data_IF_468245020214
#
_entry.id   IF_468245020214
#
_cell.length_a   1.000
_cell.length_b   1.000
_cell.length_c   1.000
_cell.angle_alpha   90.00
_cell.angle_beta   90.00
_cell.angle_gamma   90.00
#
_symmetry.space_group_name_H-M   'P 1'
#
loop_
_entity.id
_entity.type
_entity.pdbx_description
1 polymer ?
#
# COMPACT_ATOMS: atom_id res chain seq x y z
N UNK A 1 -11.57 2.80 -15.49
CA UNK A 1 -11.33 4.23 -15.08
C UNK A 1 -11.34 4.00 -13.70
N UNK A 2 -11.10 5.57 -12.97
CA UNK A 2 -10.72 5.75 -11.74
C UNK A 2 -12.56 5.76 -10.66
N UNK A 3 -13.20 4.96 -11.01
CA UNK A 3 -14.44 4.36 -10.06
C UNK A 3 -14.45 2.99 -9.90
N UNK A 4 -16.14 2.56 -8.58
CA UNK A 4 -15.87 1.76 -8.34
C UNK A 4 -17.33 1.69 -7.75
N UNK A 5 -18.38 1.01 -7.05
CA UNK A 5 -19.79 0.54 -6.86
C UNK A 5 -19.38 0.04 -5.59
N UNK A 6 -20.06 0.50 -4.78
CA UNK A 6 -20.46 -0.29 -3.04
C UNK A 6 -21.90 0.51 -2.57
N UNK A 7 -22.47 -0.73 -2.08
CA UNK A 7 -23.52 -0.71 -1.58
C UNK A 7 -24.83 -0.04 -2.79
N UNK A 8 -24.62 -0.04 -3.68
CA UNK A 8 -25.05 0.17 -4.87
C UNK A 8 -25.02 1.96 -5.21
N UNK A 9 -23.86 2.39 -4.52
CA UNK A 9 -23.67 3.51 -4.66
C UNK A 9 -22.61 3.82 -5.80
N UNK A 10 -22.52 4.49 -6.49
CA UNK A 10 -21.22 5.19 -7.47
C UNK A 10 -20.28 5.92 -6.76
N UNK A 11 -18.84 5.82 -6.29
CA UNK A 11 -17.90 6.80 -6.30
C UNK A 11 -17.19 6.79 -7.47
N UNK A 12 -16.46 7.94 -7.54
CA UNK A 12 -15.49 8.34 -8.26
C UNK A 12 -14.21 8.79 -7.36
N UNK A 13 -12.73 8.04 -8.00
CA UNK A 13 -11.34 8.06 -6.83
C UNK A 13 -11.14 9.43 -8.06
N UNK A 14 -10.28 9.63 -7.41
CA UNK A 14 -8.77 10.11 -8.05
C UNK A 14 -8.46 10.41 -9.20
N UNK A 15 -8.18 10.36 -10.28
CA UNK A 15 -8.05 10.06 -11.51
C UNK A 15 -6.45 10.61 -11.94
N UNK A 16 -5.62 9.78 -11.68
CA UNK A 16 -3.97 10.14 -11.66
C UNK A 16 -3.17 9.30 -12.58
N UNK A 17 -3.51 8.51 -13.87
CA UNK A 17 -2.71 7.61 -14.73
C UNK A 17 -3.56 7.42 -15.63
N UNK A 18 -3.85 7.86 -16.98
CA UNK A 18 -4.97 8.14 -17.69
C UNK A 18 -6.11 8.58 -17.75
N UNK A 19 -7.12 7.65 -17.76
CA UNK A 19 -8.19 7.47 -17.44
C UNK A 19 -8.77 6.89 -15.78
N UNK A 20 -7.68 6.17 -15.00
CA UNK A 20 -7.38 5.14 -14.07
C UNK A 20 -7.12 6.22 -12.40
N UNK A 21 -7.47 5.06 -11.29
CA UNK A 21 -6.89 5.72 -10.40
C UNK A 21 -5.59 4.67 -10.01
N UNK A 22 -4.22 4.84 -9.53
CA UNK A 22 -3.54 4.26 -9.30
C UNK A 22 -2.67 4.49 -7.75
N UNK A 23 -2.42 4.10 -7.13
CA UNK A 23 -2.30 4.02 -5.89
C UNK A 23 -2.26 4.62 -4.49
N UNK A 24 -4.03 4.90 -4.25
CA UNK A 24 -5.16 5.43 -4.12
C UNK A 24 -4.81 7.05 -4.49
N UNK A 25 -4.58 7.44 -5.34
CA UNK A 25 -4.81 8.65 -5.64
C UNK A 25 -3.91 9.80 -5.70
N UNK A 26 -3.81 10.99 -6.06
CA UNK A 26 -2.90 12.03 -5.99
C UNK A 26 -1.94 12.19 -4.54
N UNK A 27 -2.61 12.06 -3.88
CA UNK A 27 -2.11 11.84 -2.41
C UNK A 27 -2.57 10.56 -1.66
N UNK A 28 -2.03 9.85 -2.57
CA UNK A 28 -2.37 8.31 -1.13
C UNK A 28 -1.08 8.43 -0.38
N UNK A 29 -1.52 6.98 0.58
CA UNK A 29 -0.58 6.76 1.56
C UNK A 29 0.47 6.89 1.62
N UNK A 30 1.47 7.10 0.25
CA UNK A 30 2.70 7.19 0.21
C UNK A 30 3.00 8.68 -0.31
N UNK A 31 2.08 9.73 0.52
CA UNK A 31 2.61 11.47 0.44
C UNK A 31 1.71 11.62 1.56
N UNK A 32 1.81 11.31 2.64
CA UNK A 32 1.20 11.77 3.92
C UNK A 32 1.70 11.55 5.31
N UNK A 33 1.54 12.70 6.04
CA UNK A 33 2.80 12.57 7.56
C UNK A 33 1.61 11.44 8.06
N UNK A 34 2.36 10.48 8.23
CA UNK A 34 1.90 9.42 9.29
C UNK A 34 2.24 9.81 10.93
N UNK A 35 1.26 9.68 12.02
CA UNK A 35 1.95 10.13 13.54
C UNK A 35 1.95 9.10 13.91
N UNK A 36 3.64 8.86 14.14
CA UNK A 36 4.08 7.84 15.10
C UNK A 36 3.33 7.70 16.46
N UNK A 37 2.63 6.47 16.32
CA UNK A 37 1.66 6.23 17.71
C UNK A 37 1.81 5.13 18.98
N UNK A 38 3.10 4.18 18.24
CA UNK A 38 3.95 3.40 19.56
C UNK A 38 5.56 3.53 18.55
N UNK A 39 6.87 3.60 19.64
CA UNK A 39 7.48 3.37 19.30
C UNK A 39 8.53 2.77 20.30
N UNK A 40 9.14 1.30 20.09
CA UNK A 40 10.50 0.73 21.10
C UNK A 40 11.42 0.55 20.36
N UNK A 41 12.35 1.10 20.82
CA UNK A 41 13.77 1.07 20.89
C UNK A 41 14.52 -0.04 21.40
N UNK A 42 15.40 -0.90 20.52
CA UNK A 42 16.05 -1.71 21.08
C UNK A 42 15.72 -3.24 21.20
N UNK A 43 15.96 -3.96 21.65
CA UNK A 43 15.71 -5.55 21.97
C UNK A 43 15.40 -6.54 20.83
N UNK A 44 15.12 -8.00 21.45
CA UNK A 44 15.23 -8.77 20.25
C UNK A 44 13.97 -8.19 19.03
N UNK A 45 13.27 -7.70 19.26
CA UNK A 45 12.23 -7.54 18.31
C UNK A 45 11.76 -5.52 18.39
N UNK A 46 12.37 -4.38 17.95
CA UNK A 46 12.00 -3.48 18.06
C UNK A 46 11.26 -3.35 16.99
N UNK A 47 10.41 -2.42 16.59
CA UNK A 47 9.18 -1.98 16.46
C UNK A 47 8.39 -0.60 16.24
N UNK A 48 8.00 0.07 15.23
CA UNK A 48 7.90 1.23 15.08
C UNK A 48 6.06 1.51 14.50
N UNK A 49 5.74 1.52 15.37
CA UNK A 49 3.90 1.57 14.64
C UNK A 49 3.43 3.23 14.19
N UNK A 50 2.98 3.06 13.08
CA UNK A 50 2.42 4.39 12.53
C UNK A 50 1.21 4.51 12.31
N UNK A 51 0.39 5.76 12.20
CA UNK A 51 -1.01 5.93 12.24
C UNK A 51 -1.49 6.92 11.35
N UNK A 52 -2.60 6.91 10.16
CA UNK A 52 -2.84 7.96 9.91
C UNK A 52 -4.57 7.73 9.84
N UNK A 53 -5.09 8.91 9.69
CA UNK A 53 -7.08 9.11 10.10
C UNK A 53 -6.82 9.68 8.29
N UNK A 54 -7.68 8.76 7.39
CA UNK A 54 -8.04 9.20 6.18
C UNK A 54 -9.44 9.65 6.48
N UNK A 55 -9.84 10.72 6.16
CA UNK A 55 -11.48 11.29 6.02
C UNK A 55 -12.31 10.39 5.28
N UNK A 56 -12.96 10.76 5.21
CA UNK A 56 -14.70 10.33 4.10
C UNK A 56 -14.55 11.13 3.10
N UNK A 57 -14.57 10.70 2.17
CA UNK A 57 -14.32 11.36 0.69
C UNK A 57 -12.63 11.52 0.26
N UNK A 58 -11.35 11.14 1.13
CA UNK A 58 -10.02 11.30 0.58
C UNK A 58 -10.04 10.64 -0.51
N UNK A 59 -9.42 11.17 -1.66
CA UNK A 59 -9.00 11.07 -2.78
C UNK A 59 -10.22 9.99 -3.52
N UNK A 60 -11.62 10.29 -3.21
CA UNK A 60 -12.74 9.78 -3.50
C UNK A 60 -13.55 8.53 -3.05
N UNK A 61 -12.62 7.95 -1.95
CA UNK A 61 -12.97 7.36 -1.08
C UNK A 61 -13.62 7.34 0.32
N UNK A 62 -15.15 6.42 0.16
CA UNK A 62 -15.98 6.94 1.34
C UNK A 62 -15.65 6.24 2.86
N UNK A 63 -15.80 7.24 3.83
CA UNK A 63 -15.90 6.47 4.68
C UNK A 63 -14.83 7.38 6.30
N UNK A 64 -14.87 7.21 7.61
CA UNK A 64 -13.50 7.55 8.23
C UNK A 64 -12.39 6.33 8.09
N UNK A 65 -11.28 6.34 7.73
CA UNK A 65 -10.56 4.80 7.77
C UNK A 65 -9.64 5.27 9.08
N UNK A 66 -9.44 4.61 10.19
CA UNK A 66 -7.91 4.53 10.73
C UNK A 66 -7.04 3.32 10.51
N UNK A 67 -5.67 4.00 9.69
CA UNK A 67 -4.62 2.99 9.58
C UNK A 67 -3.74 3.09 9.94
N UNK A 68 -3.37 1.77 10.01
CA UNK A 68 -1.59 1.43 11.70
C UNK A 68 -0.85 0.72 10.57
N UNK A 69 0.23 1.42 10.23
CA UNK A 69 1.67 0.66 9.47
C UNK A 69 2.66 0.26 10.58
N UNK A 70 3.19 -0.65 11.57
CA UNK A 70 3.72 -1.82 12.16
C UNK A 70 5.23 -2.24 11.41
N UNK A 71 6.35 -1.22 11.90
CA UNK A 71 7.59 -2.03 10.82
C UNK A 71 8.47 -2.74 12.52
N UNK A 72 8.63 -3.93 11.72
CA UNK A 72 9.39 -4.84 13.25
C UNK A 72 10.36 -5.27 12.69
N UNK A 73 11.58 -5.30 13.09
CA UNK A 73 12.75 -6.01 12.61
C UNK A 73 12.89 -6.59 14.36
N UNK A 74 12.96 -8.24 13.76
CA UNK A 74 13.30 -9.43 14.32
C UNK A 74 14.75 -10.46 13.89
N UNK A 75 15.24 -10.84 15.16
CA UNK A 75 16.43 -11.98 14.91
C UNK A 75 15.85 -13.05 13.85
N UNK A 76 16.46 -13.27 13.37
CA UNK A 76 17.95 -12.91 12.94
C UNK A 76 18.27 -11.58 11.98
N UNK A 77 17.36 -11.57 11.34
CA UNK A 77 17.62 -10.78 9.96
C UNK A 77 15.78 -10.56 9.55
N UNK A 78 14.70 -10.11 9.91
CA UNK A 78 13.26 -10.25 9.75
C UNK A 78 12.61 -9.04 9.67
N UNK A 79 12.52 -8.35 8.72
CA UNK A 79 11.85 -7.14 8.32
C UNK A 79 10.24 -8.00 8.53
N UNK A 80 9.41 -7.62 9.80
CA UNK A 80 7.85 -7.39 9.44
C UNK A 80 7.09 -6.32 9.25
N UNK A 81 5.90 -6.15 8.18
CA UNK A 81 5.40 -5.12 7.99
C UNK A 81 4.12 -6.00 8.49
N UNK A 82 3.18 -5.29 9.26
CA UNK A 82 1.76 -5.49 9.84
C UNK A 82 0.88 -3.91 9.46
N UNK A 83 -0.03 -4.03 8.40
CA UNK A 83 -0.51 -3.06 7.96
C UNK A 83 -2.44 -3.58 8.81
N UNK A 84 -2.88 -2.92 9.58
CA UNK A 84 -4.16 -2.62 9.68
C UNK A 84 -5.04 -1.04 9.54
N UNK A 85 -6.96 -1.79 9.08
CA UNK A 85 -7.24 -0.79 9.00
C UNK A 85 -8.68 -0.83 9.11
N UNK A 86 -9.13 0.08 9.72
CA UNK A 86 -10.46 -0.19 10.18
C UNK A 86 -11.47 1.22 9.94
N UNK A 87 -12.68 0.96 9.03
CA UNK A 87 -13.52 1.78 8.38
C UNK A 87 -14.53 2.18 10.33
N UNK A 88 -14.47 3.27 9.84
CA UNK A 88 -15.05 3.92 11.28
C UNK A 88 -16.58 4.21 11.20
N UNK A 89 -17.44 4.81 10.07
CA UNK A 89 -17.95 5.22 10.09
C UNK A 89 -19.28 5.12 7.86
N UNK A 90 -18.93 4.23 7.50
CA UNK A 90 -18.87 3.70 6.70
C UNK A 90 -17.96 2.83 6.04
N UNK A 91 -18.42 1.62 5.10
CA UNK A 91 -17.98 0.90 3.91
C UNK A 91 -16.98 1.36 2.91
N UNK A 92 -15.47 0.93 3.14
CA UNK A 92 -14.85 1.48 2.39
C UNK A 92 -13.96 0.24 1.62
N UNK A 93 -13.36 0.26 0.24
CA UNK A 93 -12.36 -0.58 -0.59
C UNK A 93 -11.21 -0.75 0.24
N UNK A 94 -10.21 -1.41 0.76
CA UNK A 94 -8.94 -1.36 1.29
C UNK A 94 -8.24 -2.27 0.75
N UNK A 95 -7.07 -2.01 -0.02
CA UNK A 95 -6.32 -2.82 -0.29
C UNK A 95 -4.67 -2.56 0.03
N UNK A 96 -4.06 -2.81 0.67
CA UNK A 96 -2.44 -2.57 1.14
C UNK A 96 -1.40 -3.07 0.29
N UNK A 97 -0.20 -2.36 -0.19
CA UNK A 97 0.64 -3.30 -0.78
C UNK A 97 1.83 -2.39 -0.03
N UNK A 98 3.49 -3.14 -0.20
CA UNK A 98 4.37 -2.20 -0.23
C UNK A 98 5.48 -2.29 -1.10
N UNK A 99 5.68 -1.08 -1.28
CA UNK A 99 5.94 -0.59 -2.58
C UNK A 99 7.87 -0.82 -2.59
N UNK A 100 8.40 -1.98 -2.20
CA UNK A 100 9.85 -1.74 -1.90
C UNK A 100 10.77 -2.16 -3.40
N UNK A 101 11.60 -2.08 -3.61
CA UNK A 101 12.46 -1.98 -4.31
C UNK A 101 13.73 -2.72 -4.00
N UNK A 102 13.94 -3.88 -4.50
CA UNK A 102 15.11 -4.44 -4.22
C UNK A 102 16.42 -4.49 -5.36
N UNK A 103 17.42 -3.95 -5.14
CA UNK A 103 18.60 -4.64 -5.34
C UNK A 103 19.59 -4.86 -4.97
N UNK A 104 20.14 -6.57 -5.62
CA UNK A 104 21.27 -6.86 -3.89
C UNK A 104 22.49 -6.32 -4.78
N UNK A 105 22.75 -5.71 -5.68
CA UNK A 105 24.12 -5.16 -5.97
C UNK A 105 24.17 -3.71 -5.29
N UNK A 106 23.25 -3.24 -4.77
CA UNK A 106 23.64 -2.28 -3.60
C UNK A 106 22.65 -0.84 -4.60
N UNK A 107 22.55 0.61 -4.53
CA UNK A 107 22.48 1.70 -4.69
C UNK A 107 23.70 1.89 -5.73
N UNK A 108 23.39 2.13 -7.14
CA UNK A 108 23.89 2.70 -8.32
C UNK A 108 24.92 1.06 -8.88
N UNK A 109 24.59 0.31 -8.28
CA UNK A 109 24.94 -1.13 -9.41
C UNK A 109 24.54 -1.36 -10.41
N UNK A 110 23.18 -0.56 -11.22
CA UNK A 110 23.19 -1.36 -12.47
C UNK A 110 21.57 -1.28 -12.37
N UNK A 111 21.34 -2.05 -13.33
CA UNK A 111 19.75 -3.60 -13.28
C UNK A 111 20.10 -4.37 -12.27
N UNK A 112 18.99 -5.29 -12.73
CA UNK A 112 18.65 -6.40 -11.66
C UNK A 112 18.52 -7.79 -12.84
N UNK A 113 18.96 -7.38 -13.99
CA UNK A 113 18.82 -8.49 -14.83
C UNK A 113 19.92 -9.89 -14.60
N UNK A 114 20.88 -9.90 -13.64
CA UNK A 114 21.58 -10.61 -13.41
C UNK A 114 20.99 -11.85 -12.03
N UNK A 115 19.98 -11.05 -11.38
CA UNK A 115 19.47 -11.41 -10.26
C UNK A 115 18.31 -12.74 -10.65
N UNK A 116 18.77 -14.10 -9.86
CA UNK A 116 17.74 -15.26 -10.08
C UNK A 116 16.39 -14.59 -9.38
N UNK A 117 15.00 -15.15 -9.82
CA UNK A 117 13.94 -14.89 -9.02
C UNK A 117 13.55 -16.82 -9.35
N UNK A 118 12.69 -16.76 -8.35
CA UNK A 118 11.65 -17.86 -8.30
C UNK A 118 10.40 -17.43 -7.24
N UNK A 119 9.17 -17.91 -8.13
CA UNK A 119 8.10 -17.47 -7.56
C UNK A 119 7.01 -18.86 -7.40
N UNK A 120 6.58 -18.65 -6.55
CA UNK A 120 5.52 -20.31 -6.47
C UNK A 120 4.02 -20.27 -6.97
N UNK A 121 4.36 -19.44 -7.97
CA UNK A 121 2.78 -19.32 -8.76
C UNK A 121 2.83 -19.83 -9.91
N UNK A 122 1.37 -20.34 -10.17
CA UNK A 122 1.22 -21.24 -11.17
C UNK A 122 0.31 -20.23 -12.27
N UNK A 123 0.12 -19.18 -12.15
CA UNK A 123 -0.88 -18.48 -13.16
C UNK A 123 -0.38 -16.51 -12.35
N UNK A 124 -0.39 -16.01 -13.98
CA UNK A 124 -0.66 -14.74 -13.38
C UNK A 124 -1.50 -13.75 -13.90
N UNK A 125 -1.89 -12.13 -14.16
CA UNK A 125 -2.93 -11.48 -14.31
C UNK A 125 -2.80 -11.39 -15.31
N UNK A 126 -3.09 -11.60 -16.83
CA UNK A 126 -2.61 -10.96 -18.13
C UNK A 126 -3.15 -9.32 -17.95
N UNK A 127 -2.86 -8.16 -18.61
CA UNK A 127 -3.14 -6.53 -18.45
C UNK A 127 -3.42 -6.23 -20.06
N UNK A 128 -4.16 -5.31 -20.38
CA UNK A 128 -4.06 -4.47 -21.28
C UNK A 128 -3.66 -2.97 -21.28
N UNK A 129 -3.90 -2.73 -22.56
CA UNK A 129 -2.69 -1.53 -23.17
C UNK A 129 -3.10 -0.61 -21.76
N UNK A 130 -3.94 -0.52 -21.23
CA UNK A 130 -4.39 0.79 -19.54
C UNK A 130 -3.59 0.05 -18.52
N UNK A 131 -3.53 -1.11 -18.45
CA UNK A 131 -2.80 -2.04 -17.62
C UNK A 131 -3.91 -2.27 -16.52
N UNK A 132 -5.36 -2.47 -17.42
CA UNK A 132 -6.73 -3.41 -16.24
C UNK A 132 -6.06 -4.86 -16.49
N UNK A 133 -6.82 -5.61 -15.81
CA UNK A 133 -6.85 -6.61 -15.77
C UNK A 133 -8.08 -7.58 -16.75
N UNK A 134 -7.85 -7.96 -18.43
CA UNK A 134 -7.79 -8.66 -19.32
C UNK A 134 -8.53 -10.05 -19.18
#
# INVERSE_FOLDING_TARGET
RGRFVLDGKVYHTYINDGRNAIHGGHRGFSKVIWTVKEYVAGGDSPYITLYYRSFDGEQGFPGDLDVYATYQVSSPYVLSIRTNATALNKATPVNFLQHVYFNLGGQGSGDVLGHTLQLSASRYTPMDEELLPS
#
